data_IF_612748246766
#
_entry.id   IF_612748246766
#
_cell.length_a   1.000
_cell.length_b   1.000
_cell.length_c   1.000
_cell.angle_alpha   90.00
_cell.angle_beta   90.00
_cell.angle_gamma   90.00
#
_symmetry.space_group_name_H-M   'P 1'
#
loop_
_entity.id
_entity.type
_entity.pdbx_description
1 polymer ?
#
# COMPACT_ATOMS: atom_id res chain seq x y z
N UNK A 1 -32.40 -4.95 -29.19
CA UNK A 1 -31.14 -4.18 -28.76
C UNK A 1 -30.24 -5.56 -28.72
N UNK A 2 -28.85 -5.30 -29.25
CA UNK A 2 -27.95 -6.15 -28.89
C UNK A 2 -27.48 -5.97 -27.48
N UNK A 3 -27.29 -7.24 -26.89
CA UNK A 3 -26.85 -7.57 -25.87
C UNK A 3 -25.63 -7.30 -25.89
N UNK A 4 -24.86 -6.37 -25.03
CA UNK A 4 -23.22 -6.41 -25.03
C UNK A 4 -22.98 -7.08 -23.81
N UNK A 5 -21.78 -8.00 -23.92
CA UNK A 5 -21.77 -8.70 -22.64
C UNK A 5 -20.90 -8.08 -21.64
N UNK A 6 -20.12 -6.70 -22.34
CA UNK A 6 -19.71 -5.88 -21.61
C UNK A 6 -20.05 -4.27 -21.86
N UNK A 7 -20.67 -3.29 -20.35
CA UNK A 7 -20.97 -2.21 -20.73
C UNK A 7 -20.38 -1.34 -19.50
N UNK A 8 -19.69 -0.42 -20.04
CA UNK A 8 -19.56 0.84 -19.07
C UNK A 8 -20.43 1.82 -18.35
N UNK A 9 -20.11 1.93 -16.75
CA UNK A 9 -21.43 2.38 -16.41
C UNK A 9 -20.51 3.23 -15.05
N UNK A 10 -20.46 4.32 -14.99
CA UNK A 10 -19.91 5.38 -14.10
C UNK A 10 -18.46 4.76 -13.88
N UNK A 11 -17.79 4.67 -15.08
CA UNK A 11 -16.18 3.97 -14.96
C UNK A 11 -16.07 2.60 -14.61
N UNK A 12 -17.09 2.13 -14.26
CA UNK A 12 -17.07 0.30 -13.97
C UNK A 12 -17.22 -0.60 -15.33
N UNK A 13 -16.66 -1.25 -15.84
CA UNK A 13 -16.94 -2.39 -16.82
C UNK A 13 -17.88 -3.10 -15.95
N UNK A 14 -19.06 -3.18 -16.29
CA UNK A 14 -20.34 -4.17 -15.43
C UNK A 14 -20.19 -5.34 -16.94
N UNK A 15 -19.88 -6.52 -16.29
CA UNK A 15 -20.57 -7.57 -17.13
C UNK A 15 -21.61 -8.83 -16.68
N UNK A 16 -21.86 -8.96 -17.08
CA UNK A 16 -22.82 -10.55 -16.92
C UNK A 16 -22.53 -11.19 -15.52
N UNK A 17 -21.50 -11.44 -15.16
CA UNK A 17 -21.56 -12.06 -14.03
C UNK A 17 -20.38 -11.05 -12.82
N UNK A 18 -20.73 -11.15 -11.25
CA UNK A 18 -19.67 -10.42 -10.62
C UNK A 18 -18.82 -10.54 -10.76
N UNK A 19 -18.41 -11.59 -10.80
CA UNK A 19 -17.00 -12.27 -10.74
C UNK A 19 -16.19 -11.61 -12.06
N UNK A 20 -16.78 -11.72 -13.15
CA UNK A 20 -16.37 -11.42 -14.39
C UNK A 20 -15.78 -9.50 -14.32
N UNK A 21 -16.82 -9.04 -13.57
CA UNK A 21 -17.20 -7.33 -13.61
C UNK A 21 -15.52 -7.24 -12.32
N UNK A 22 -15.70 -7.57 -11.59
CA UNK A 22 -14.63 -8.00 -10.42
C UNK A 22 -13.00 -7.64 -11.35
N UNK A 23 -12.85 -8.86 -12.30
CA UNK A 23 -11.81 -9.08 -13.23
C UNK A 23 -11.59 -8.04 -13.99
N UNK A 24 -12.50 -8.19 -14.78
CA UNK A 24 -12.33 -6.72 -15.89
C UNK A 24 -11.97 -5.05 -15.18
N UNK A 25 -12.51 -5.00 -13.93
CA UNK A 25 -12.89 -3.71 -13.43
C UNK A 25 -11.23 -3.94 -13.08
N UNK A 26 -10.73 -4.74 -12.53
CA UNK A 26 -9.15 -4.75 -11.80
C UNK A 26 -8.08 -4.61 -12.52
N UNK A 27 -8.17 -5.20 -13.98
CA UNK A 27 -7.18 -5.36 -15.19
C UNK A 27 -6.99 -4.11 -15.44
N UNK A 28 -8.49 -3.57 -15.84
CA UNK A 28 -8.48 -2.13 -16.35
C UNK A 28 -7.89 -1.02 -15.61
N UNK A 29 -7.91 -1.87 -13.90
CA UNK A 29 -7.56 -0.11 -13.34
C UNK A 29 -5.70 -0.47 -13.39
N UNK A 30 -5.42 -1.54 -13.21
CA UNK A 30 -3.76 -1.75 -13.27
C UNK A 30 -3.27 -1.20 -14.89
N UNK A 31 -4.18 -1.71 -16.15
CA UNK A 31 -3.46 -1.38 -17.36
C UNK A 31 -3.50 0.38 -17.18
N UNK A 32 -4.87 1.11 -16.72
CA UNK A 32 -4.51 2.44 -16.77
C UNK A 32 -3.58 2.97 -15.90
N UNK A 33 -3.32 2.82 -14.51
CA UNK A 33 -2.27 2.76 -13.47
C UNK A 33 -1.13 2.46 -13.95
N UNK A 34 -0.64 1.84 -14.77
CA UNK A 34 0.28 1.54 -14.95
C UNK A 34 1.09 2.80 -16.45
N UNK A 35 -0.14 2.92 -17.04
CA UNK A 35 0.22 3.77 -18.37
C UNK A 35 0.58 5.50 -17.38
N UNK A 36 -0.30 5.25 -16.25
CA UNK A 36 -0.13 6.58 -15.54
C UNK A 36 1.33 6.72 -14.68
N UNK A 37 2.12 5.67 -14.23
CA UNK A 37 3.19 5.30 -13.91
C UNK A 37 4.26 5.48 -14.74
N UNK A 38 3.97 4.51 -15.68
CA UNK A 38 5.23 5.06 -16.88
C UNK A 38 5.09 6.46 -17.42
N UNK A 39 4.14 7.39 -17.43
CA UNK A 39 4.35 9.27 -17.61
C UNK A 39 4.96 9.53 -16.72
N UNK A 40 5.02 9.14 -16.00
CA UNK A 40 5.59 10.15 -14.52
C UNK A 40 7.30 9.24 -14.25
N UNK A 41 7.39 8.29 -14.93
CA UNK A 41 9.04 8.16 -14.82
C UNK A 41 9.97 9.15 -15.30
N UNK A 42 9.41 9.88 -16.91
CA UNK A 42 10.28 10.77 -17.55
C UNK A 42 10.13 12.19 -16.64
N UNK A 43 9.23 12.13 -15.54
CA UNK A 43 9.36 13.27 -14.32
C UNK A 43 10.33 12.90 -13.16
N UNK A 44 10.78 11.59 -13.57
CA UNK A 44 11.77 10.74 -12.33
C UNK A 44 10.90 10.23 -11.32
N UNK A 45 10.24 10.00 -11.04
CA UNK A 45 9.23 8.80 -10.58
C UNK A 45 9.61 7.35 -10.52
N UNK A 46 11.05 6.91 -10.65
CA UNK A 46 12.01 5.90 -10.35
C UNK A 46 13.32 6.36 -9.39
N UNK A 47 13.44 5.09 -9.13
CA UNK A 47 14.50 5.20 -7.92
C UNK A 47 15.57 5.86 -8.27
N UNK A 48 16.90 4.92 -9.20
CA UNK A 48 18.28 5.74 -9.11
C UNK A 48 18.45 6.65 -10.34
N UNK A 49 18.52 7.99 -9.48
CA UNK A 49 18.67 9.42 -10.38
C UNK A 49 17.00 10.03 -10.64
N UNK A 50 16.40 9.43 -9.99
CA UNK A 50 14.98 10.07 -10.42
C UNK A 50 14.90 10.92 -9.11
N UNK A 51 13.77 11.83 -8.71
CA UNK A 51 13.19 12.40 -7.55
C UNK A 51 13.71 11.75 -6.17
N UNK A 52 13.34 12.56 -5.62
CA UNK A 52 13.36 12.10 -3.89
C UNK A 52 12.58 11.45 -3.95
N UNK A 53 13.07 10.31 -3.23
CA UNK A 53 11.63 9.38 -2.78
C UNK A 53 10.45 9.60 -2.42
N UNK A 54 10.23 10.49 -1.61
CA UNK A 54 9.05 11.10 -1.06
C UNK A 54 8.57 11.81 -1.81
N UNK A 55 8.71 12.50 -2.67
CA UNK A 55 8.23 13.35 -3.56
C UNK A 55 7.91 12.17 -4.46
N UNK A 56 8.36 11.21 -5.10
CA UNK A 56 7.89 10.22 -5.83
C UNK A 56 7.05 8.92 -5.19
N UNK A 57 6.75 9.13 -4.07
CA UNK A 57 5.68 8.52 -3.13
C UNK A 57 4.56 8.99 -3.41
N UNK A 58 4.95 10.85 -3.53
CA UNK A 58 3.68 11.54 -3.26
C UNK A 58 3.06 11.58 -4.57
N UNK A 59 3.62 11.70 -5.45
CA UNK A 59 3.05 11.31 -6.93
C UNK A 59 2.48 10.33 -7.28
N UNK A 60 3.14 8.89 -7.05
CA UNK A 60 2.22 7.46 -6.47
C UNK A 60 0.88 8.06 -5.83
N UNK A 61 0.99 8.53 -4.92
CA UNK A 61 -0.44 8.84 -4.35
C UNK A 61 -1.67 9.75 -4.74
N UNK A 62 -1.00 10.56 -5.59
CA UNK A 62 -1.53 11.47 -6.23
C UNK A 62 -2.31 11.08 -7.46
N UNK A 63 -1.51 10.26 -8.22
CA UNK A 63 -1.69 10.14 -10.04
C UNK A 63 -2.01 8.49 -10.22
N UNK A 64 -1.27 8.03 -9.58
CA UNK A 64 -1.36 6.66 -9.70
C UNK A 64 -2.56 5.79 -8.94
N UNK A 65 -2.25 6.22 -7.56
CA UNK A 65 -3.40 5.18 -6.31
C UNK A 65 -4.77 5.55 -6.89
N UNK A 66 -4.99 6.72 -7.31
CA UNK A 66 -6.45 6.60 -7.70
C UNK A 66 -7.09 6.13 -8.48
N UNK A 67 -6.59 5.74 -9.48
CA UNK A 67 -6.72 4.82 -10.22
C UNK A 67 -6.92 3.49 -10.13
N UNK A 68 -5.60 3.22 -9.25
CA UNK A 68 -5.56 1.74 -8.98
C UNK A 68 -6.95 1.19 -8.28
N UNK A 69 -7.07 2.45 -7.30
CA UNK A 69 -8.29 1.70 -6.47
C UNK A 69 -9.74 2.41 -6.93
N UNK A 70 -9.77 2.99 -8.14
CA UNK A 70 -11.17 3.24 -8.60
C UNK A 70 -12.14 2.19 -8.63
N UNK A 71 -13.41 2.38 -7.68
CA UNK A 71 -14.66 1.73 -7.59
C UNK A 71 -14.27 0.63 -7.06
N UNK A 72 -13.45 0.09 -6.60
CA UNK A 72 -13.07 -1.52 -5.66
C UNK A 72 -13.84 -1.09 -4.04
N UNK A 73 -14.37 -0.27 -3.52
CA UNK A 73 -14.96 0.58 -2.85
C UNK A 73 -16.79 -0.21 -2.73
N UNK A 74 -16.98 -0.35 -4.26
CA UNK A 74 -18.50 -0.96 -4.84
C UNK A 74 -18.20 -1.94 -4.84
N UNK A 75 -17.32 -2.82 -5.62
CA UNK A 75 -17.44 -3.97 -6.30
C UNK A 75 -16.89 -5.02 -5.27
N UNK A 76 -15.97 -5.17 -4.30
CA UNK A 76 -15.48 -5.52 -3.53
C UNK A 76 -14.42 -7.00 -4.24
N UNK A 77 -13.25 -6.54 -4.57
CA UNK A 77 -12.11 -7.69 -5.21
C UNK A 77 -12.11 -8.75 -4.58
N UNK A 78 -12.10 -9.87 -5.06
CA UNK A 78 -11.54 -11.41 -4.54
C UNK A 78 -10.09 -11.54 -4.17
N UNK A 79 -9.90 -12.21 -3.30
CA UNK A 79 -8.18 -12.58 -2.89
C UNK A 79 -7.25 -12.70 -3.99
N UNK A 80 -7.76 -13.65 -4.92
CA UNK A 80 -6.86 -13.31 -6.13
C UNK A 80 -6.83 -11.76 -6.88
N UNK A 81 -7.83 -10.99 -7.10
CA UNK A 81 -7.34 -9.85 -7.51
C UNK A 81 -7.08 -8.76 -6.79
N UNK A 82 -6.94 -8.55 -5.34
CA UNK A 82 -6.35 -8.24 -4.18
C UNK A 82 -4.69 -8.25 -4.41
N UNK A 83 -4.47 -9.45 -4.58
CA UNK A 83 -3.03 -10.06 -4.75
C UNK A 83 -2.41 -9.48 -6.23
N UNK A 84 -3.42 -9.39 -7.38
CA UNK A 84 -2.62 -8.80 -8.40
C UNK A 84 -2.61 -7.39 -8.31
N UNK A 85 -3.46 -6.49 -7.72
CA UNK A 85 -3.61 -5.14 -7.22
C UNK A 85 -2.29 -4.92 -6.25
N UNK A 86 -2.16 -5.87 -5.76
CA UNK A 86 -0.85 -5.40 -4.59
C UNK A 86 0.13 -5.91 -4.58
N UNK A 87 0.53 -6.98 -5.97
CA UNK A 87 1.88 -7.34 -6.79
C UNK A 87 2.22 -5.93 -7.45
N UNK A 88 1.17 -5.61 -8.03
CA UNK A 88 1.20 -4.40 -8.77
C UNK A 88 1.92 -3.24 -8.23
N UNK A 89 1.36 -2.45 -6.99
CA UNK A 89 1.31 -1.88 -6.32
C UNK A 89 3.16 -1.78 -5.57
N UNK A 90 3.15 -3.15 -5.02
CA UNK A 90 4.60 -3.38 -4.82
C UNK A 90 5.68 -3.24 -5.58
N UNK A 91 5.20 -3.66 -6.66
CA UNK A 91 6.44 -3.36 -7.62
C UNK A 91 6.79 -1.79 -8.43
N UNK A 92 6.00 -1.12 -8.06
CA UNK A 92 5.97 0.22 -8.30
C UNK A 92 6.90 0.92 -7.44
N UNK A 93 6.42 0.24 -5.76
CA UNK A 93 7.24 1.19 -5.11
C UNK A 93 8.28 0.64 -4.77
N UNK A 94 8.71 -0.52 -5.32
CA UNK A 94 10.17 -1.21 -5.32
C UNK A 94 11.11 -0.33 -6.02
N UNK A 95 10.65 -0.19 -7.01
CA UNK A 95 11.24 0.58 -8.29
C UNK A 95 11.39 2.09 -7.58
N UNK A 96 10.55 3.07 -7.20
CA UNK A 96 10.52 4.05 -6.60
C UNK A 96 11.37 4.12 -5.02
N UNK A 97 11.89 3.04 -4.52
CA UNK A 97 12.61 3.37 -3.28
C UNK A 97 14.00 2.39 -3.69
N UNK A 98 14.39 2.18 -5.04
CA UNK A 98 15.37 1.34 -5.55
C UNK A 98 15.36 -0.08 -5.14
N UNK A 99 15.17 -0.45 -4.12
CA UNK A 99 15.15 -1.75 -3.70
C UNK A 99 14.84 -2.74 -4.84
N UNK A 100 15.49 -4.37 -4.82
CA UNK A 100 14.99 -5.29 -5.48
C UNK A 100 13.57 -5.95 -5.47
N UNK A 101 13.08 -6.39 -6.69
CA UNK A 101 12.48 -7.22 -6.32
C UNK A 101 11.85 -8.42 -5.45
N UNK A 102 12.93 -8.67 -5.01
CA UNK A 102 12.98 -9.54 -3.87
C UNK A 102 13.34 -9.53 -2.50
N UNK A 103 13.21 -8.21 -2.26
CA UNK A 103 13.18 -7.20 -1.16
C UNK A 103 12.15 -7.85 -0.05
N UNK A 104 11.71 -7.83 1.19
CA UNK A 104 10.80 -8.38 1.79
C UNK A 104 9.12 -7.36 1.86
N UNK A 105 8.59 -7.61 1.60
CA UNK A 105 7.36 -7.10 1.60
C UNK A 105 6.88 -5.55 2.65
N UNK A 106 7.19 -6.22 3.99
CA UNK A 106 7.02 -5.20 4.61
C UNK A 106 7.65 -4.03 4.94
N UNK A 107 8.96 -3.80 4.33
CA UNK A 107 9.79 -2.99 4.43
C UNK A 107 9.68 -1.67 3.09
N UNK A 108 9.32 -2.28 2.28
CA UNK A 108 8.29 -1.64 1.61
C UNK A 108 7.48 -0.81 1.74
N UNK A 109 6.42 -1.04 2.89
CA UNK A 109 4.95 -0.26 3.81
C UNK A 109 5.59 0.58 4.08
N UNK A 110 6.66 -0.27 5.07
CA UNK A 110 7.47 0.51 6.06
C UNK A 110 8.06 2.41 6.01
N UNK A 111 9.08 0.94 4.49
CA UNK A 111 9.76 2.65 4.36
C UNK A 111 8.93 3.70 3.55
N UNK A 112 7.64 3.28 2.88
CA UNK A 112 7.02 4.13 1.68
C UNK A 112 6.01 4.89 2.52
N UNK A 113 5.57 4.40 3.66
CA UNK A 113 4.45 4.56 4.42
C UNK A 113 3.27 4.30 3.81
N UNK A 114 2.89 3.98 2.88
CA UNK A 114 1.89 3.48 2.02
C UNK A 114 1.32 1.91 2.54
N UNK A 115 -0.07 2.21 2.43
CA UNK A 115 -1.26 1.29 2.60
C UNK A 115 -1.21 -0.19 2.13
N UNK A 116 -0.96 -1.12 2.70
CA UNK A 116 -1.46 -2.45 1.46
C UNK A 116 -2.76 -2.15 0.58
N UNK A 117 -2.75 -1.96 -0.44
CA UNK A 117 -3.89 -2.26 -1.26
C UNK A 117 -5.27 -2.48 -0.37
N UNK A 118 -5.27 -3.58 0.31
CA UNK A 118 -6.89 -3.83 1.03
C UNK A 118 -7.12 -2.80 2.14
N UNK A 119 -6.19 -2.28 2.66
CA UNK A 119 -6.22 -1.35 3.54
C UNK A 119 -6.75 -0.05 3.05
N UNK A 120 -6.62 0.39 1.92
CA UNK A 120 -7.07 1.80 1.14
C UNK A 120 -8.45 1.65 1.01
N UNK A 121 -8.55 -0.08 0.10
CA UNK A 121 -10.15 -0.60 -0.33
C UNK A 121 -10.91 -0.63 0.70
N UNK A 122 -10.79 -0.88 1.90
CA UNK A 122 -11.54 -0.89 3.06
C UNK A 122 -11.37 0.45 3.89
N UNK A 123 -11.18 1.36 3.93
CA UNK A 123 -11.25 2.79 4.04
C UNK A 123 -11.41 3.51 3.13
N UNK A 124 -11.89 3.56 1.86
CA UNK A 124 -13.12 4.15 0.60
C UNK A 124 -14.43 3.20 1.30
N UNK A 125 -14.37 1.99 1.33
CA UNK A 125 -15.38 1.09 1.45
C UNK A 125 -16.41 1.58 2.95
N UNK A 126 -15.77 2.26 3.96
CA UNK A 126 -16.21 2.37 5.10
C UNK A 126 -16.70 3.75 5.02
N UNK A 127 -15.94 4.41 4.02
CA UNK A 127 -16.68 6.18 3.91
C UNK A 127 -17.61 6.12 3.63
N UNK A 128 -17.77 5.08 2.01
CA UNK A 128 -18.98 4.60 1.37
C UNK A 128 -20.27 4.51 2.80
N UNK A 129 -19.93 3.43 3.04
CA UNK A 129 -20.99 2.82 4.16
C UNK A 129 -21.20 4.17 5.41
N UNK A 130 -20.41 4.85 5.62
CA UNK A 130 -20.77 5.88 6.41
C UNK A 130 -21.64 7.44 5.54
N UNK A 131 -21.23 7.46 4.28
CA UNK A 131 -22.31 8.11 3.73
C UNK A 131 -23.83 7.73 3.36
N UNK A 132 -23.71 6.33 3.22
CA UNK A 132 -25.11 6.22 3.33
C UNK A 132 -26.09 5.88 4.41
N UNK A 133 -25.01 5.99 5.95
CA UNK A 133 -25.42 5.96 7.17
C UNK A 133 -25.67 7.72 7.71
N UNK A 134 -25.46 8.57 6.96
CA UNK A 134 -25.69 9.81 7.11
C UNK A 134 -26.92 10.20 6.07
N UNK A 135 -27.37 9.39 5.23
CA UNK A 135 -28.51 9.68 4.72
C UNK A 135 -29.70 10.02 5.52
N UNK A 136 -31.05 10.49 5.10
CA UNK A 136 -32.42 10.31 5.57
C UNK A 136 -33.02 8.82 5.27
N UNK A 137 -33.39 8.95 6.48
CA UNK A 137 -34.29 7.58 6.74
C UNK A 137 -34.97 6.89 5.71
N UNK A 138 -35.47 8.43 4.77
CA UNK A 138 -36.36 8.07 3.20
C UNK A 138 -35.74 7.35 2.07
N UNK A 139 -34.21 7.90 2.33
CA UNK A 139 -33.23 7.23 0.98
C UNK A 139 -33.29 6.02 1.28
N UNK A 140 -33.06 5.21 -0.49
CA UNK A 140 -33.62 3.86 -0.55
C UNK A 140 -32.28 3.23 -0.27
N UNK A 141 -30.81 3.81 -0.31
CA UNK A 141 -29.86 3.32 -0.03
C UNK A 141 -29.94 2.73 1.77
N UNK A 142 -29.85 4.13 2.58
CA UNK A 142 -29.97 3.50 3.71
C UNK A 142 -30.95 2.08 3.92
N UNK A 143 -32.31 2.56 3.57
CA UNK A 143 -33.65 1.43 4.03
C UNK A 143 -32.79 0.07 3.28
N UNK A 144 -32.32 -0.05 2.20
CA UNK A 144 -31.46 -1.11 1.55
C UNK A 144 -30.35 -1.79 2.76
N UNK A 145 -29.88 -0.92 3.16
CA UNK A 145 -28.25 -0.80 4.49
C UNK A 145 -28.99 -1.86 5.57
N UNK A 146 -30.67 -0.86 5.69
CA UNK A 146 -31.08 -1.52 6.96
C UNK A 146 -31.64 -2.92 6.76
N UNK A 147 -32.36 -3.39 5.61
CA UNK A 147 -32.94 -4.71 5.34
C UNK A 147 -31.93 -5.72 5.39
N UNK A 148 -30.81 -5.15 4.17
CA UNK A 148 -30.10 -6.48 4.05
C UNK A 148 -28.76 -6.89 5.65
N UNK A 149 -28.28 -6.03 6.02
CA UNK A 149 -27.70 -6.10 7.21
C UNK A 149 -29.03 -6.81 8.89
N UNK A 150 -30.06 -6.87 8.46
CA UNK A 150 -31.28 -7.54 9.01
C UNK A 150 -31.50 -8.97 8.60
N UNK A 151 -31.67 -9.41 7.15
CA UNK A 151 -31.94 -10.26 6.50
C UNK A 151 -30.66 -11.17 5.78
N UNK A 152 -29.72 -10.88 5.94
CA UNK A 152 -29.03 -11.61 5.76
C UNK A 152 -28.09 -12.04 6.63
N UNK A 153 -27.45 -13.24 6.61
CA UNK A 153 -26.53 -14.50 6.90
C UNK A 153 -25.24 -14.05 7.11
N UNK A 154 -24.27 -14.37 8.10
CA UNK A 154 -22.77 -13.99 7.64
C UNK A 154 -21.99 -14.40 6.30
N UNK A 155 -22.59 -15.71 6.28
CA UNK A 155 -21.83 -15.69 4.91
C UNK A 155 -22.75 -15.18 4.00
N UNK A 156 -23.11 -14.59 3.70
CA UNK A 156 -23.88 -14.00 2.33
C UNK A 156 -22.80 -13.29 1.65
N UNK A 157 -22.37 -13.02 0.54
CA UNK A 157 -21.62 -12.34 -0.52
C UNK A 157 -22.84 -10.84 -0.74
N UNK A 158 -23.17 -10.27 -0.01
CA UNK A 158 -23.60 -9.29 0.17
C UNK A 158 -22.92 -7.94 0.44
N UNK A 159 -22.77 -6.91 -0.32
CA UNK A 159 -21.73 -5.79 -0.14
C UNK A 159 -21.65 -5.20 1.81
N UNK A 160 -22.64 -5.03 2.17
CA UNK A 160 -23.12 -5.18 3.40
C UNK A 160 -22.50 -5.78 4.62
N UNK A 161 -22.50 -7.23 4.22
CA UNK A 161 -22.22 -7.94 5.02
C UNK A 161 -20.23 -8.46 4.95
N UNK A 162 -19.85 -8.07 3.96
CA UNK A 162 -18.49 -8.05 3.72
C UNK A 162 -18.47 -6.70 4.43
N UNK A 163 -19.01 -5.16 4.71
CA UNK A 163 -18.63 -3.88 5.45
C UNK A 163 -18.58 -4.42 6.72
N UNK A 164 -19.49 -5.35 7.29
CA UNK A 164 -19.60 -5.64 8.57
C UNK A 164 -18.41 -6.70 8.90
N UNK A 165 -18.12 -7.15 8.01
CA UNK A 165 -16.34 -8.10 8.36
C UNK A 165 -15.49 -7.38 8.25
N UNK A 166 -15.20 -5.91 7.20
CA UNK A 166 -14.62 -5.08 7.39
C UNK A 166 -14.59 -4.52 8.67
N UNK A 167 -15.80 -3.42 9.21
CA UNK A 167 -15.62 -3.32 10.93
C UNK A 167 -14.97 -3.87 11.70
N UNK A 168 -15.52 -5.75 12.10
CA UNK A 168 -15.29 -6.20 12.55
C UNK A 168 -13.86 -6.35 12.78
N UNK A 169 -13.05 -6.39 11.60
CA UNK A 169 -11.66 -6.53 11.38
C UNK A 169 -10.74 -5.49 11.87
N UNK A 170 -11.00 -4.38 12.32
CA UNK A 170 -10.77 -3.20 12.60
C UNK A 170 -10.94 -2.66 13.66
N UNK A 171 -11.81 -3.36 14.96
CA UNK A 171 -12.53 -3.33 16.01
C UNK A 171 -13.47 -1.88 15.79
N UNK A 172 -13.76 -1.63 15.16
CA UNK A 172 -15.33 -0.83 14.76
C UNK A 172 -16.51 -0.85 14.97
N UNK A 173 -16.89 0.24 15.18
CA UNK A 173 -18.88 -0.35 15.87
C UNK A 173 -19.61 -0.69 14.80
N UNK A 174 -20.24 -1.86 15.16
CA UNK A 174 -20.95 -2.78 14.77
C UNK A 174 -22.05 -1.72 13.48
N UNK A 175 -22.04 -2.46 12.19
CA UNK A 175 -22.92 -1.25 10.97
C UNK A 175 -24.30 -1.11 11.79
N UNK A 176 -24.97 -1.95 12.49
CA UNK A 176 -26.42 -1.69 12.83
C UNK A 176 -26.51 -0.43 14.07
N UNK A 177 -25.52 0.19 15.01
CA UNK A 177 -25.40 1.23 15.52
C UNK A 177 -24.90 2.66 14.60
N UNK A 178 -23.82 2.25 13.96
CA UNK A 178 -23.67 3.08 12.63
C UNK A 178 -25.01 3.38 11.68
N UNK A 179 -25.87 2.78 11.95
CA UNK A 179 -27.08 3.44 10.91
C UNK A 179 -28.02 4.08 11.86
N UNK A 180 -28.20 4.06 13.05
CA UNK A 180 -28.76 4.70 13.94
C UNK A 180 -28.65 5.76 15.12
N UNK A 181 -26.84 6.00 14.66
CA UNK A 181 -26.55 6.64 15.44
C UNK A 181 -25.21 7.42 14.91
N UNK A 182 -25.21 7.89 13.37
CA UNK A 182 -24.21 7.90 12.31
C UNK A 182 -22.58 8.92 12.96
N UNK A 183 -21.68 8.69 12.82
CA UNK A 183 -20.75 9.90 13.33
C UNK A 183 -20.56 10.73 12.41
N UNK A 184 -20.16 12.09 12.23
CA UNK A 184 -19.68 13.10 11.61
C UNK A 184 -18.95 12.64 10.61
N UNK A 185 -19.03 13.46 9.80
CA UNK A 185 -17.87 12.76 8.19
C UNK A 185 -16.78 12.78 8.90
N UNK A 186 -16.04 14.03 9.88
CA UNK A 186 -14.75 14.40 9.84
C UNK A 186 -14.66 13.18 11.02
N UNK A 187 -15.49 13.22 12.33
CA UNK A 187 -14.92 12.05 13.07
C UNK A 187 -14.69 10.79 12.59
N UNK A 188 -15.80 10.00 11.54
CA UNK A 188 -15.47 9.00 10.88
C UNK A 188 -14.50 8.77 10.21
N UNK A 189 -13.76 9.71 9.71
CA UNK A 189 -12.97 9.61 9.12
C UNK A 189 -11.25 9.18 9.61
N UNK A 190 -11.26 10.40 10.71
CA UNK A 190 -10.40 9.95 11.35
C UNK A 190 -10.29 8.74 12.54
N UNK A 191 -11.14 8.35 13.12
CA UNK A 191 -11.41 6.86 13.68
C UNK A 191 -11.10 5.89 12.46
N UNK A 192 -11.74 5.75 11.54
CA UNK A 192 -11.58 5.04 10.59
C UNK A 192 -9.84 4.58 10.24
N UNK A 193 -9.46 6.10 9.95
CA UNK A 193 -7.97 5.96 10.23
C UNK A 193 -7.15 5.85 11.09
N UNK A 194 -7.26 6.19 12.11
CA UNK A 194 -6.85 5.53 13.23
C UNK A 194 -6.97 3.79 13.39
N UNK A 195 -8.14 3.06 13.06
CA UNK A 195 -7.87 2.28 13.38
C UNK A 195 -7.50 1.16 12.52
N UNK A 196 -7.53 1.45 11.49
CA UNK A 196 -6.76 0.87 9.97
C UNK A 196 -5.02 1.11 10.19
N UNK A 197 -5.04 2.06 10.34
CA UNK A 197 -3.31 2.79 10.85
C UNK A 197 -2.18 1.29 12.05
N UNK A 198 -3.36 2.00 12.71
CA UNK A 198 -2.90 0.28 14.46
C UNK A 198 -2.74 -0.15 13.60
N UNK A 199 -4.35 -1.06 12.99
CA UNK A 199 -4.12 -2.89 12.98
C UNK A 199 -2.33 -3.02 11.58
N UNK A 200 -3.08 -2.07 10.47
CA UNK A 200 -1.65 -2.64 9.60
C UNK A 200 -0.31 -2.08 10.37
N UNK A 201 -0.06 -1.49 11.12
CA UNK A 201 1.29 -1.04 11.54
C UNK A 201 1.46 -1.92 12.85
N UNK A 202 0.79 -3.10 13.11
CA UNK A 202 1.10 -4.51 14.14
C UNK A 202 1.06 -5.18 13.49
N UNK A 203 0.44 -5.28 12.15
CA UNK A 203 0.72 -6.32 11.64
C UNK A 203 1.80 -6.82 10.65
N UNK A 204 2.38 -5.09 9.85
CA UNK A 204 3.24 -4.70 9.53
C UNK A 204 4.87 -5.26 10.60
N UNK A 205 4.85 -4.64 11.77
CA UNK A 205 5.59 -4.90 12.92
C UNK A 205 6.29 -6.45 12.51
N UNK A 206 4.79 -7.38 12.99
CA UNK A 206 4.80 -8.74 13.33
C UNK A 206 5.20 -9.62 12.01
N UNK A 207 4.80 -9.31 10.68
CA UNK A 207 5.26 -9.65 9.61
C UNK A 207 6.99 -9.29 8.97
N UNK A 208 7.59 -8.11 9.78
CA UNK A 208 8.74 -7.81 9.77
C UNK A 208 9.73 -8.51 10.21
N UNK A 209 9.16 -9.03 11.58
CA UNK A 209 10.01 -9.72 12.47
C UNK A 209 9.88 -11.54 12.04
N UNK A 210 9.47 -11.64 11.26
CA UNK A 210 9.69 -13.30 10.94
C UNK A 210 10.81 -13.05 9.36
N UNK A 211 11.50 -11.74 9.17
CA UNK A 211 12.72 -11.71 8.29
C UNK A 211 14.15 -11.26 9.25
N UNK A 212 15.01 -12.18 9.20
CA UNK A 212 16.17 -11.60 9.57
C UNK A 212 16.93 -10.52 8.90
N UNK A 213 16.18 -10.65 7.64
CA UNK A 213 17.22 -9.01 6.58
C UNK A 213 16.37 -8.07 7.36
N UNK A 214 15.66 -8.01 7.79
CA UNK A 214 15.23 -6.67 8.49
C UNK A 214 14.89 -6.25 9.91
N UNK A 215 16.08 -6.58 10.29
CA UNK A 215 17.05 -6.86 11.94
C UNK A 215 17.21 -4.96 12.15
N UNK A 216 17.90 -4.05 11.24
CA UNK A 216 18.30 -3.14 11.00
C UNK A 216 16.86 -2.16 10.56
N UNK A 217 16.17 -2.10 10.13
CA UNK A 217 14.62 -1.52 9.80
C UNK A 217 14.58 -0.17 10.80
N UNK A 218 14.56 -0.67 12.09
CA UNK A 218 14.25 -0.39 13.30
C UNK A 218 12.29 0.06 13.37
N UNK A 219 11.80 -1.12 13.69
CA UNK A 219 10.36 -1.17 13.82
C UNK A 219 9.60 0.11 14.73
N UNK A 220 10.71 0.62 15.38
CA UNK A 220 10.10 1.47 16.94
C UNK A 220 9.44 2.91 16.16
N UNK A 221 9.72 2.87 14.73
CA UNK A 221 9.33 4.29 14.24
C UNK A 221 8.57 4.39 13.36
N UNK A 222 7.56 3.21 12.90
CA UNK A 222 6.44 3.14 11.78
C UNK A 222 5.31 4.15 11.95
N UNK A 223 4.89 4.76 11.34
CA UNK A 223 4.05 5.94 11.23
C UNK A 223 3.48 5.25 9.79
N UNK A 224 2.65 4.79 9.88
CA UNK A 224 1.38 4.66 8.59
C UNK A 224 1.05 5.86 8.55
N UNK A 225 0.92 6.05 6.64
CA UNK A 225 0.44 7.40 5.96
C UNK A 225 1.64 8.41 5.79
N UNK A 226 2.52 7.74 6.51
CA UNK A 226 3.92 8.73 6.53
C UNK A 226 5.32 8.00 5.61
N UNK A 227 6.34 8.55 4.71
CA UNK A 227 7.27 8.35 4.45
C UNK A 227 8.13 8.03 5.93
N UNK A 228 9.56 6.90 5.67
CA UNK A 228 10.11 6.69 6.83
C UNK A 228 11.03 7.89 6.82
N UNK A 229 12.00 7.96 8.44
CA UNK A 229 12.33 9.48 8.40
C UNK A 229 13.95 9.06 7.13
N UNK A 230 14.25 7.91 6.64
CA UNK A 230 15.40 7.34 6.16
C UNK A 230 15.21 8.43 4.70
N UNK A 231 13.90 8.49 4.05
CA UNK A 231 13.47 9.32 3.14
C UNK A 231 13.78 10.63 3.01
N UNK A 232 13.58 10.79 4.31
CA UNK A 232 14.03 12.76 4.51
C UNK A 232 15.24 12.87 3.60
N UNK A 233 15.12 13.98 2.59
CA UNK A 233 16.59 14.79 2.46
C UNK A 233 16.15 15.90 3.31
N UNK A 234 17.50 16.47 4.09
CA UNK A 234 17.72 17.25 4.65
C UNK A 234 17.48 18.46 3.83
N UNK A 235 17.82 20.09 4.54
CA UNK A 235 18.15 21.09 3.39
C UNK A 235 19.92 20.61 3.34
N UNK A 236 19.96 19.59 1.86
CA UNK A 236 21.28 19.40 1.31
C UNK A 236 21.87 20.47 0.09
N UNK A 237 23.01 21.13 0.12
CA UNK A 237 23.92 21.51 -0.82
C UNK A 237 23.71 20.63 -2.21
N UNK A 238 23.30 19.44 -2.40
CA UNK A 238 23.10 18.46 -3.55
C UNK A 238 22.33 17.49 -3.01
N UNK A 239 20.68 17.56 -3.87
CA UNK A 239 19.43 16.32 -3.74
C UNK A 239 19.99 15.28 -4.61
N UNK A 240 20.97 15.49 -5.15
CA UNK A 240 20.47 13.89 -6.02
C UNK A 240 21.60 13.28 -5.56
N UNK A 241 23.11 13.53 -5.17
CA UNK A 241 23.87 12.68 -4.26
C UNK A 241 23.15 11.93 -3.12
N UNK A 242 22.00 12.48 -2.38
CA UNK A 242 21.29 12.28 -1.14
C UNK A 242 20.48 11.11 -1.77
N UNK A 243 19.83 11.69 -2.46
CA UNK A 243 18.81 10.56 -3.30
C UNK A 243 19.82 9.14 -3.67
N UNK A 244 20.98 8.96 -4.45
CA UNK A 244 21.61 7.95 -4.16
C UNK A 244 22.27 7.40 -3.05
N UNK A 245 22.18 8.41 -1.83
CA UNK A 245 22.58 7.47 -0.67
C UNK A 245 21.37 6.72 0.02
N UNK A 246 20.26 7.78 -0.10
CA UNK A 246 19.02 7.17 0.23
C UNK A 246 18.99 5.47 -0.13
N UNK A 247 19.50 5.14 -1.67
CA UNK A 247 19.31 4.22 -2.21
C UNK A 247 20.32 3.34 -1.73
N UNK A 248 20.86 3.75 -1.38
CA UNK A 248 22.01 2.41 -0.98
C UNK A 248 21.79 2.62 1.11
N UNK A 249 21.05 3.13 1.88
CA UNK A 249 20.36 2.84 2.71
C UNK A 249 19.97 2.01 3.07
N UNK A 250 18.39 2.31 2.32
CA UNK A 250 17.55 1.20 2.04
C UNK A 250 17.96 -0.53 1.57
N UNK A 251 19.04 -0.32 0.67
CA UNK A 251 19.30 -1.62 0.36
C UNK A 251 19.81 -2.67 0.99
N UNK A 252 21.02 -1.76 1.97
CA UNK A 252 21.48 -2.40 2.89
C UNK A 252 20.65 -2.57 4.32
N UNK A 253 19.65 -1.58 4.40
CA UNK A 253 18.59 -2.25 5.49
C UNK A 253 18.30 -3.26 5.64
N UNK A 254 17.43 -3.29 4.18
CA UNK A 254 17.05 -4.72 3.53
C UNK A 254 17.44 -5.90 3.03
N UNK A 255 18.68 -5.90 3.74
CA UNK A 255 19.85 -6.60 3.22
C UNK A 255 20.12 -7.25 2.09
N UNK A 256 20.12 -6.53 0.87
CA UNK A 256 19.49 -6.11 -0.70
C UNK A 256 21.03 -5.70 -1.23
N UNK A 257 21.82 -5.07 -0.24
CA UNK A 257 22.97 -4.07 -0.95
C UNK A 257 24.32 -5.42 -0.95
N UNK A 258 24.67 -5.35 -1.99
CA UNK A 258 26.02 -6.42 -2.02
C UNK A 258 27.43 -5.82 -1.46
N UNK A 259 28.19 -6.14 -0.36
CA UNK A 259 29.11 -5.53 0.54
C UNK A 259 30.06 -6.50 0.33
N UNK A 260 31.60 -6.17 0.51
CA UNK A 260 32.78 -6.61 0.64
C UNK A 260 32.44 -8.47 0.84
N UNK A 261 32.31 -8.06 2.45
CA UNK A 261 32.15 -9.47 2.75
C UNK A 261 31.27 -10.76 2.09
N UNK A 262 29.93 -9.85 1.61
CA UNK A 262 29.13 -10.84 0.37
C UNK A 262 30.20 -11.54 -1.25
N UNK A 263 30.86 -10.46 -1.82
CA UNK A 263 31.30 -10.05 -2.52
C UNK A 263 33.11 -11.80 -2.11
N UNK A 264 33.81 -11.27 -1.57
CA UNK A 264 34.51 -12.52 -1.32
C UNK A 264 34.28 -13.55 -1.41
N UNK A 265 32.67 -14.01 -0.14
CA UNK A 265 31.86 -15.23 -0.78
C UNK A 265 31.77 -15.97 -2.00
N UNK A 266 31.65 -14.97 -2.84
CA UNK A 266 31.35 -15.73 -4.12
C UNK A 266 32.85 -15.79 -5.29
N UNK A 267 33.12 -14.36 -5.13
CA UNK A 267 34.69 -14.38 -5.56
C UNK A 267 35.93 -14.31 -5.13
N UNK A 268 36.60 -15.48 -4.96
CA UNK A 268 37.77 -15.86 -4.09
C UNK A 268 38.97 -14.67 -4.72
N UNK A 269 38.88 -13.92 -5.46
CA UNK A 269 40.05 -12.58 -5.70
C UNK A 269 39.38 -11.40 -5.22
N UNK A 270 38.71 -11.30 -4.44
CA UNK A 270 38.24 -10.19 -3.79
C UNK A 270 38.22 -9.95 -2.30
N UNK A 271 38.65 -9.15 -1.77
CA UNK A 271 38.79 -8.81 -0.31
C UNK A 271 37.42 -8.89 0.41
N UNK A 272 37.70 -9.41 1.60
CA UNK A 272 36.38 -9.06 2.31
C UNK A 272 36.54 -7.43 3.53
N UNK A 273 37.70 -6.83 2.78
CA UNK A 273 37.67 -5.74 3.41
C UNK A 273 37.19 -4.33 3.03
N UNK A 274 36.70 -3.79 4.27
CA UNK A 274 36.26 -2.18 3.56
C UNK A 274 36.77 -1.22 3.04
N UNK A 275 36.01 -0.79 1.93
CA UNK A 275 36.73 0.23 0.66
C UNK A 275 36.76 1.60 1.80
N UNK A 276 36.09 1.99 2.73
CA UNK A 276 35.86 2.75 3.48
C UNK A 276 37.06 3.22 4.69
N UNK A 277 37.21 2.33 5.37
CA UNK A 277 38.51 2.01 6.47
C UNK A 277 39.56 1.45 6.28
N UNK A 278 39.57 0.41 4.99
CA UNK A 278 40.59 -0.56 4.87
C UNK A 278 41.46 -1.06 5.88
N UNK A 279 40.78 -1.47 6.89
CA UNK A 279 41.54 -2.28 8.33
C UNK A 279 40.15 -3.81 8.36
N UNK A 280 38.90 -3.57 8.54
CA UNK A 280 37.66 -4.33 8.99
C UNK A 280 37.22 -5.08 8.17
N UNK A 281 36.21 -6.26 8.13
CA UNK A 281 35.80 -6.84 7.37
C UNK A 281 34.19 -5.92 7.15
N UNK A 282 33.52 -6.06 5.70
CA UNK A 282 32.46 -4.85 5.69
C UNK A 282 31.56 -5.62 5.31
N UNK A 283 30.79 -5.71 6.69
CA UNK A 283 30.02 -6.47 7.04
C UNK A 283 28.85 -5.44 7.56
N UNK A 284 27.28 -6.02 7.40
CA UNK A 284 26.34 -5.05 7.76
C UNK A 284 26.43 -3.97 8.79
N UNK A 285 27.07 -4.67 9.88
CA UNK A 285 26.94 -4.48 10.75
C UNK A 285 28.60 -2.69 11.35
N UNK A 286 29.69 -3.56 10.31
CA UNK A 286 30.72 -2.31 10.13
C UNK A 286 30.25 -1.16 9.43
N UNK A 287 29.62 -1.60 8.41
CA UNK A 287 29.12 -0.23 7.33
C UNK A 287 27.75 0.52 8.15
N UNK A 288 27.31 -0.51 8.83
CA UNK A 288 26.46 0.88 9.87
C UNK A 288 26.77 1.90 10.59
N UNK A 289 28.38 1.53 11.14
CA UNK A 289 28.83 2.50 11.94
C UNK A 289 29.57 3.46 11.29
N UNK A 290 29.85 3.89 9.86
CA UNK A 290 30.16 4.57 9.17
C UNK A 290 29.02 5.03 8.24
N UNK A 291 27.71 4.96 8.94
CA UNK A 291 26.71 5.61 7.61
C UNK A 291 25.88 6.94 8.45
#
# INVERSE_FOLDING_TARGET
MPISDKSPHLGILRSTTSQKTQDATVEQNITKSRRAAYSLMSAGMHGENGLDPSTAIQLFKTFVQPILTYGLEVILPTSKNLLKLETFQKKILKQILSVPISAPDPSVYIMSGILPIEAQIDQKSLNLFNNICNQNENHLEKKIARRQLIAKNQESNSWFIAIKRVLFKYDLQSPIVLLNDPPTKYSWKKSVRLAIDHYWKNALIQKSCTYKSLKYLGTSNISPGKCHTLLSIGNTSDPTREAVRISVKLKVITDTYILQSHRSRYNLNETPTCKLCDTDIEDRSHFFAYM
#
